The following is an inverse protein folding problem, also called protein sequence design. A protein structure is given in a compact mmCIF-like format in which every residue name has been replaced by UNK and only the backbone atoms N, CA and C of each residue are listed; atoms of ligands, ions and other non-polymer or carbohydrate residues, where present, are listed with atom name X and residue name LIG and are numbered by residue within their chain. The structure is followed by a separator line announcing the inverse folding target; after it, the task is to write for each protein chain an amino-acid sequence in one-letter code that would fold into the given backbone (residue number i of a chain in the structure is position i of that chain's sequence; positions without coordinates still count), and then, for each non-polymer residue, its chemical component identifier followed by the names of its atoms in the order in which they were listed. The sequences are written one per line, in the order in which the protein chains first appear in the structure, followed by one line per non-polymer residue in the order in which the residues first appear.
data_IF_599975024261
#
_entry.id   IF_599975024261
#
_cell.length_a   1.000
_cell.length_b   1.000
_cell.length_c   1.000
_cell.angle_alpha   90.00
_cell.angle_beta   90.00
_cell.angle_gamma   90.00
#
_symmetry.space_group_name_H-M   'P 1'
#
loop_
_entity.id
_entity.type
_entity.pdbx_description
1 polymer ?
#
# COMPACT_ATOMS: atom_id res chain seq x y z
N UNK A 1 8.52 10.31 -12.70
CA UNK A 1 9.36 9.85 -11.80
C UNK A 1 10.59 8.89 -11.36
N UNK A 2 9.44 7.32 -11.04
CA UNK A 2 10.27 6.42 -10.49
C UNK A 2 11.30 6.36 -11.47
N UNK A 3 11.29 6.81 -13.16
CA UNK A 3 12.02 5.95 -13.77
C UNK A 3 13.59 7.33 -14.11
N UNK A 4 13.29 8.51 -13.54
CA UNK A 4 14.49 9.81 -13.38
C UNK A 4 15.23 9.64 -12.70
N UNK A 5 15.41 8.86 -11.55
CA UNK A 5 15.89 9.00 -10.03
C UNK A 5 15.86 7.43 -10.10
N UNK A 6 16.98 7.63 -9.32
CA UNK A 6 17.81 6.00 -8.49
C UNK A 6 16.83 5.26 -7.27
N UNK A 7 16.13 3.65 -7.65
CA UNK A 7 14.65 3.97 -7.32
C UNK A 7 14.59 4.02 -5.62
N UNK A 8 15.83 3.17 -5.05
CA UNK A 8 16.22 3.54 -3.56
C UNK A 8 15.80 5.44 -3.11
N UNK A 9 16.05 6.00 -3.92
CA UNK A 9 16.09 7.47 -3.25
C UNK A 9 14.64 8.30 -3.59
N UNK A 10 13.84 7.29 -4.49
CA UNK A 10 12.46 7.23 -4.96
C UNK A 10 11.02 6.93 -3.65
N UNK A 11 11.79 5.72 -3.48
CA UNK A 11 11.49 4.77 -2.02
C UNK A 11 11.36 5.78 -0.65
N UNK A 12 12.47 6.30 -0.61
CA UNK A 12 13.12 7.19 0.54
C UNK A 12 12.03 8.56 0.39
N UNK A 13 12.07 9.10 -0.97
CA UNK A 13 11.07 10.17 -0.80
C UNK A 13 9.61 10.26 -0.41
N UNK A 14 9.17 8.92 -0.98
CA UNK A 14 7.52 8.47 -1.06
C UNK A 14 7.64 8.85 0.17
N UNK A 15 8.19 7.30 1.06
CA UNK A 15 7.76 7.45 2.50
C UNK A 15 7.76 8.65 3.26
N UNK A 16 8.94 9.53 3.27
CA UNK A 16 9.06 10.80 3.73
C UNK A 16 7.94 11.42 3.48
N UNK A 17 7.56 11.74 2.26
CA UNK A 17 5.81 12.01 1.71
C UNK A 17 5.14 11.83 2.92
N UNK A 18 4.54 10.24 2.79
CA UNK A 18 3.85 9.75 3.71
C UNK A 18 3.79 10.16 5.55
N UNK A 19 5.05 10.35 5.59
CA UNK A 19 5.86 10.97 7.18
C UNK A 19 4.86 12.46 7.18
N UNK A 20 5.08 13.20 6.10
CA UNK A 20 4.79 14.74 5.91
C UNK A 20 2.85 14.74 6.32
N UNK A 21 2.54 13.80 5.60
CA UNK A 21 1.06 13.78 5.36
C UNK A 21 0.64 13.28 6.58
N UNK A 22 1.14 12.20 7.63
CA UNK A 22 0.77 12.01 8.22
C UNK A 22 0.98 13.23 9.82
N UNK A 23 1.94 13.93 9.60
CA UNK A 23 1.97 14.96 10.15
C UNK A 23 1.40 16.05 10.08
N UNK A 24 1.08 16.09 8.83
CA UNK A 24 -0.12 17.21 8.65
C UNK A 24 -1.53 16.95 9.31
N UNK A 25 -1.51 15.79 9.00
CA UNK A 25 -2.67 14.98 10.10
C UNK A 25 -2.82 15.46 11.43
N UNK A 26 -1.66 15.04 12.56
CA UNK A 26 -1.43 15.80 13.35
C UNK A 26 -1.79 16.81 14.22
N UNK A 27 -1.16 17.64 13.50
CA UNK A 27 -1.19 19.49 13.47
C UNK A 27 -2.28 20.17 12.91
N UNK A 28 -3.47 19.64 12.71
CA UNK A 28 -4.46 20.23 12.36
C UNK A 28 -5.04 20.96 10.45
N UNK A 29 -4.16 20.29 10.00
CA UNK A 29 -4.17 20.14 8.57
C UNK A 29 -5.56 19.57 8.14
N UNK A 30 -6.09 19.96 7.07
CA UNK A 30 -7.53 19.89 6.12
C UNK A 30 -7.53 17.99 6.38
N UNK A 31 -7.96 17.06 6.70
CA UNK A 31 -7.79 15.65 7.18
C UNK A 31 -7.78 14.88 5.71
N UNK A 32 -8.51 15.16 4.53
CA UNK A 32 -8.47 14.61 3.43
C UNK A 32 -7.15 15.06 2.54
N UNK A 33 -6.96 16.10 2.53
CA UNK A 33 -5.87 16.82 1.49
C UNK A 33 -4.31 16.08 2.83
N UNK A 34 -4.15 16.19 3.79
CA UNK A 34 -3.16 14.89 4.84
C UNK A 34 -3.58 13.69 4.13
N UNK A 35 -4.15 13.08 3.99
CA UNK A 35 -4.94 11.87 3.46
C UNK A 35 -4.14 11.43 1.93
N UNK A 36 -4.48 12.90 1.14
CA UNK A 36 -4.32 12.85 -0.29
C UNK A 36 -2.51 12.47 -0.47
N UNK A 37 -2.20 13.42 0.49
CA UNK A 37 -0.41 13.08 0.58
C UNK A 37 0.26 11.92 0.91
N UNK A 38 -0.50 11.00 1.73
CA UNK A 38 -0.13 9.86 1.83
C UNK A 38 -0.22 9.12 0.66
N UNK A 39 -1.66 9.06 0.55
CA UNK A 39 -1.71 8.55 -0.92
C UNK A 39 -1.12 8.21 -2.15
N UNK A 40 -0.92 10.06 -2.24
CA UNK A 40 0.23 9.90 -3.73
C UNK A 40 1.41 9.65 -3.20
N UNK A 41 2.02 9.02 -1.84
CA UNK A 41 3.48 9.06 -1.45
C UNK A 41 3.16 7.24 -1.48
N UNK A 42 2.27 6.28 -1.22
CA UNK A 42 2.21 5.33 -1.70
C UNK A 42 2.03 4.90 -3.48
N UNK A 43 1.53 5.83 -4.27
CA UNK A 43 0.77 5.57 -5.30
C UNK A 43 2.05 5.69 -6.12
N UNK A 44 2.96 6.76 -5.69
CA UNK A 44 4.78 7.08 -6.13
C UNK A 44 5.48 6.08 -5.93
N UNK A 45 5.55 4.91 -4.80
CA UNK A 45 6.36 3.80 -4.05
C UNK A 45 6.03 2.83 -4.82
N UNK A 46 4.66 2.40 -5.46
CA UNK A 46 4.92 1.00 -6.07
C UNK A 46 5.68 0.81 -7.34
N UNK A 47 5.69 1.73 -8.58
CA UNK A 47 6.56 1.75 -9.33
C UNK A 47 8.11 1.74 -8.95
N UNK A 48 8.39 2.07 -8.11
CA UNK A 48 9.70 1.83 -7.54
C UNK A 48 9.81 0.72 -6.81
N UNK A 49 8.69 0.30 -5.88
CA UNK A 49 9.52 -0.62 -5.55
C UNK A 49 9.56 -2.24 -6.25
N UNK A 50 8.56 -2.53 -7.54
CA UNK A 50 8.56 -3.17 -7.87
C UNK A 50 9.78 -2.99 -9.71
N UNK A 51 10.27 -2.06 -10.04
CA UNK A 51 11.03 -1.79 -10.69
C UNK A 51 12.44 -1.87 -10.69
N UNK A 52 12.86 -1.68 -9.13
CA UNK A 52 13.95 -2.19 -8.15
C UNK A 52 14.14 -3.78 -9.32
N UNK A 53 13.47 -4.59 -9.01
CA UNK A 53 14.08 -5.93 -9.05
C UNK A 53 14.35 -6.72 -10.48
N UNK A 54 13.85 -5.64 -11.28
CA UNK A 54 14.37 -5.86 -12.77
C UNK A 54 16.08 -5.11 -12.88
N UNK A 55 16.11 -4.46 -11.64
CA UNK A 55 17.77 -3.77 -11.70
C UNK A 55 18.37 -4.68 -11.10
N UNK A 56 17.89 -5.49 -9.97
CA UNK A 56 18.93 -5.96 -9.34
C UNK A 56 18.77 -7.53 -9.81
N UNK A 57 17.80 -8.24 -10.24
CA UNK A 57 17.71 -9.63 -10.38
C UNK A 57 17.90 -9.93 -11.88
N UNK A 58 18.48 -10.86 -12.14
CA UNK A 58 18.44 -11.51 -13.30
C UNK A 58 16.37 -11.96 -14.05
N UNK A 59 16.37 -12.09 -14.92
CA UNK A 59 15.02 -12.31 -15.53
C UNK A 59 14.35 -13.72 -14.91
N UNK A 60 15.19 -15.16 -14.42
CA UNK A 60 14.50 -16.04 -14.38
C UNK A 60 14.72 -15.81 -12.53
N UNK A 61 15.02 -15.23 -12.29
CA UNK A 61 14.82 -14.96 -10.39
C UNK A 61 13.31 -13.69 -10.51
N UNK A 62 13.19 -13.02 -11.35
CA UNK A 62 11.91 -12.06 -11.27
C UNK A 62 10.49 -12.55 -10.71
N UNK A 63 10.30 -13.84 -11.42
CA UNK A 63 8.94 -14.67 -10.55
C UNK A 63 8.79 -14.91 -9.47
N UNK A 64 10.09 -15.98 -8.56
CA UNK A 64 10.43 -15.66 -7.72
C UNK A 64 10.40 -14.36 -6.69
N UNK A 65 10.98 -13.68 -6.79
CA UNK A 65 10.90 -12.11 -6.46
C UNK A 65 9.84 -11.37 -6.09
N UNK A 66 9.31 -11.58 -7.26
CA UNK A 66 7.45 -10.59 -7.47
C UNK A 66 6.56 -11.53 -6.52
N UNK A 67 6.73 -13.00 -6.22
CA UNK A 67 6.20 -13.56 -5.85
C UNK A 67 6.53 -13.30 -4.13
N UNK A 68 7.37 -13.60 -3.47
CA UNK A 68 8.31 -12.60 -2.20
C UNK A 68 7.73 -11.47 -2.13
N UNK A 69 7.65 -10.53 -2.70
CA UNK A 69 7.27 -9.21 -2.32
C UNK A 69 5.59 -9.33 -2.68
N UNK A 70 5.25 -10.08 -3.15
CA UNK A 70 3.25 -10.00 -2.98
C UNK A 70 3.38 -10.38 -1.65
N UNK A 71 3.70 -11.74 -1.57
CA UNK A 71 3.20 -12.59 -0.11
C UNK A 71 3.91 -11.35 1.24
N UNK A 72 5.29 -10.46 1.03
CA UNK A 72 5.42 -9.68 2.20
C UNK A 72 4.08 -8.77 2.05
N UNK A 73 4.09 -8.07 0.94
CA UNK A 73 2.96 -7.34 1.00
C UNK A 73 1.52 -7.28 1.72
N UNK A 74 1.24 -8.49 1.34
CA UNK A 74 -0.23 -9.44 1.70
C UNK A 74 0.37 -9.32 3.28
N UNK A 75 1.12 -10.57 3.66
CA UNK A 75 1.50 -10.07 5.29
C UNK A 75 1.41 -8.48 6.08
N UNK A 76 2.57 -7.71 5.66
CA UNK A 76 1.85 -6.07 5.69
C UNK A 76 0.86 -5.93 5.81
N UNK A 77 -0.26 -5.83 5.07
CA UNK A 77 -1.54 -5.49 4.78
C UNK A 77 -2.30 -6.34 6.42
N UNK A 78 -1.86 -7.79 6.59
CA UNK A 78 -2.75 -8.35 7.67
C UNK A 78 -2.18 -7.47 9.19
N UNK A 79 -0.64 -7.66 9.25
CA UNK A 79 0.13 -6.91 9.85
C UNK A 79 -0.53 -5.46 10.60
N UNK A 80 -0.65 -4.70 9.86
CA UNK A 80 -0.92 -2.67 9.49
C UNK A 80 -2.48 -3.08 10.02
N UNK A 81 -3.49 -3.48 9.41
CA UNK A 81 -4.52 -3.91 10.09
C UNK A 81 -4.76 -4.11 11.82
N UNK A 82 -4.39 -5.19 12.14
CA UNK A 82 -4.30 -5.68 13.46
C UNK A 82 -3.60 -4.68 14.07
N UNK A 83 -2.43 -3.88 14.40
CA UNK A 83 -1.76 -2.94 14.59
C UNK A 83 -2.11 -1.67 14.90
N UNK A 84 -2.98 -1.53 13.57
CA UNK A 84 -4.32 -0.05 13.60
C UNK A 84 -5.36 -0.57 14.59
N UNK A 85 -5.61 -1.47 15.02
CA UNK A 85 -6.85 -1.76 15.54
C UNK A 85 -5.92 -1.97 17.20
N UNK A 86 -5.31 -2.65 17.33
CA UNK A 86 -4.24 -2.21 18.73
C UNK A 86 -3.55 -1.07 19.14
N UNK A 87 -3.38 -0.22 18.37
CA UNK A 87 -3.15 0.99 18.42
C UNK A 87 -3.72 2.03 18.86
N UNK A 88 -4.96 2.16 18.50
CA UNK A 88 -6.00 2.73 19.20
C UNK A 88 -6.60 2.43 20.33
N UNK A 89 -6.34 1.31 20.65
CA UNK A 89 -7.03 0.67 22.32
C UNK A 89 -6.38 1.47 23.32
N UNK A 90 -6.86 2.19 24.66
CA UNK A 90 -6.73 3.25 25.75
C UNK A 90 -5.37 2.32 26.50
N UNK A 91 -5.18 1.24 26.32
CA UNK A 91 -3.76 0.35 27.12
C UNK A 91 -2.17 0.60 26.26
N UNK A 92 -2.62 0.87 25.17
CA UNK A 92 -1.63 1.07 24.19
C UNK A 92 -1.18 2.79 23.85
N UNK A 93 -2.35 3.80 23.66
CA UNK A 93 -2.39 4.88 23.33
C UNK A 93 -2.18 5.71 24.19
N UNK A 94 -2.86 5.07 25.56
CA UNK A 94 -2.49 6.24 26.96
C UNK A 94 -0.89 6.34 27.27
N UNK A 95 -0.54 5.10 26.92
CA UNK A 95 1.23 5.38 27.05
C UNK A 95 1.88 6.00 26.25
N UNK A 96 1.43 6.19 24.85
CA UNK A 96 2.01 6.65 23.98
C UNK A 96 2.13 8.48 24.34
N UNK A 97 0.85 8.90 24.53
CA UNK A 97 0.39 10.24 25.27
C UNK A 97 1.26 10.70 25.91
N UNK A 98 1.57 9.81 27.14
CA UNK A 98 2.14 10.35 28.35
C UNK A 98 3.75 10.23 27.88
N UNK A 99 4.11 8.97 27.18
CA UNK A 99 5.91 9.23 27.15
C UNK A 99 6.35 9.91 26.42
N UNK A 100 5.33 10.67 25.06
CA UNK A 100 5.93 11.36 24.55
C UNK A 100 5.54 12.71 24.69
N UNK A 101 4.42 12.91 25.95
CA UNK A 101 4.41 14.23 26.49
C UNK A 101 3.50 14.65 25.29
N UNK A 102 2.92 14.28 24.84
CA UNK A 102 2.33 14.75 23.57
C UNK A 102 0.97 15.65 23.68
N UNK A 103 -0.09 15.55 24.92
CA UNK A 103 -0.96 16.28 25.67
C UNK A 103 -0.49 17.85 25.47
N UNK A 104 0.80 17.90 25.71
CA UNK A 104 1.44 19.24 25.93
C UNK A 104 1.46 19.77 24.71
N UNK A 105 1.26 19.17 23.42
CA UNK A 105 1.41 19.89 21.91
C UNK A 105 0.00 20.05 21.57
N UNK A 106 -1.08 19.58 22.45
CA UNK A 106 -2.61 19.28 22.18
C UNK A 106 -3.00 18.06 21.29
N UNK A 107 -2.21 17.10 21.65
CA UNK A 107 -2.65 15.91 20.62
C UNK A 107 -3.78 14.80 21.80
N UNK A 108 -4.88 14.95 22.02
CA UNK A 108 -5.07 13.82 23.21
C UNK A 108 -5.98 13.00 22.82
N UNK A 109 -5.93 12.48 21.57
CA UNK A 109 -6.82 11.39 21.21
C UNK A 109 -6.20 10.01 20.44
N UNK A 110 -6.60 9.03 21.07
CA UNK A 110 -6.33 7.69 20.51
C UNK A 110 -5.64 7.76 19.38
N UNK A 111 -6.45 7.99 18.47
CA UNK A 111 -6.63 8.01 17.19
C UNK A 111 -4.87 8.93 16.70
N UNK A 112 -4.34 10.06 17.29
CA UNK A 112 -4.01 11.13 16.97
C UNK A 112 -2.95 9.86 17.58
N UNK A 113 -2.40 9.71 18.78
CA UNK A 113 -1.46 8.96 19.16
C UNK A 113 -1.31 7.60 17.90
N UNK A 114 -2.32 6.69 17.31
CA UNK A 114 -1.64 5.66 16.66
C UNK A 114 -1.43 6.32 15.46
N UNK A 115 -1.71 7.84 14.64
CA UNK A 115 -0.81 8.45 13.62
C UNK A 115 0.48 8.81 14.01
N UNK A 116 0.61 9.31 15.29
CA UNK A 116 2.02 9.25 15.83
C UNK A 116 3.21 8.59 15.52
N UNK A 117 2.58 7.12 16.10
CA UNK A 117 3.37 5.82 15.77
C UNK A 117 3.80 5.79 14.67
N UNK A 118 2.41 6.00 13.67
CA UNK A 118 2.38 5.10 12.48
C UNK A 118 3.52 6.27 11.86
N UNK A 119 3.91 7.48 12.10
CA UNK A 119 4.56 8.38 11.41
C UNK A 119 6.17 8.01 11.95
N UNK A 120 6.39 7.36 12.84
CA UNK A 120 7.77 6.85 13.37
C UNK A 120 8.12 5.52 12.25
N UNK A 121 7.24 4.53 12.03
CA UNK A 121 6.82 3.91 11.04
C UNK A 121 7.13 4.47 9.91
N UNK A 122 6.68 5.48 9.35
CA UNK A 122 7.14 5.51 8.20
C UNK A 122 8.61 6.13 7.61
N UNK A 123 9.27 6.95 8.87
CA UNK A 123 10.29 7.49 8.97
C UNK A 123 11.75 6.95 8.86
N UNK A 124 11.17 5.41 9.74
CA UNK A 124 12.03 4.15 10.20
C UNK A 124 12.35 3.51 9.26
N UNK A 125 10.96 3.71 8.08
CA UNK A 125 10.88 3.18 6.36
C UNK A 125 11.87 3.88 5.41
N UNK A 126 11.56 5.46 5.83
CA UNK A 126 12.20 5.92 4.86
C UNK A 126 13.54 6.28 4.96
N UNK A 127 14.72 5.80 6.01
CA UNK A 127 15.98 5.56 6.61
C UNK A 127 16.03 4.29 5.97
N UNK A 128 15.73 3.12 6.03
CA UNK A 128 16.29 2.21 5.92
C UNK A 128 15.90 2.11 4.38
N UNK A 129 15.24 2.70 3.53
CA UNK A 129 15.18 2.71 1.69
C UNK A 129 16.33 3.82 1.63
N UNK A 130 17.23 4.41 2.67
CA UNK A 130 18.98 4.77 2.27
C UNK A 130 20.00 3.69 2.39
N UNK A 131 19.60 2.32 3.06
CA UNK A 131 20.36 1.11 2.65
C UNK A 131 20.19 0.48 1.45
N UNK A 132 19.67 0.83 0.34
CA UNK A 132 19.39 0.27 -0.97
C UNK A 132 20.60 0.93 -1.54
N UNK A 133 21.02 0.08 -2.26
CA UNK A 133 22.04 -0.01 -3.07
C UNK A 133 21.85 0.54 -4.04
N UNK A 134 23.19 1.55 -4.81
CA UNK A 134 23.05 1.86 -5.91
C UNK A 134 23.22 0.76 -6.79
N UNK A 135 22.00 0.58 -8.35
CA UNK A 135 21.81 -0.54 -8.62
C UNK A 135 22.65 0.06 -10.38
N UNK A 136 23.62 0.89 -10.44
CA UNK A 136 24.03 1.44 -11.29
C UNK A 136 23.16 1.68 -12.62
N UNK A 137 21.90 1.78 -12.93
CA UNK A 137 20.85 1.88 -13.55
C UNK A 137 21.22 3.87 -13.81
N UNK A 138 21.76 3.97 -15.15
CA UNK A 138 21.75 5.71 -15.83
C UNK A 138 20.24 5.93 -15.86
N UNK A 139 19.65 6.81 -15.32
CA UNK A 139 18.34 7.43 -16.01
C UNK A 139 18.70 8.29 -16.76
N UNK A 140 18.10 8.52 -17.95
CA UNK A 140 17.61 10.08 -19.03
C UNK A 140 17.41 10.85 -18.03
N UNK A 141 17.82 12.03 -17.80
CA UNK A 141 17.24 13.41 -17.66
C UNK A 141 15.75 13.92 -17.88
N UNK A 142 15.38 13.35 -17.24
CA UNK A 142 13.69 13.95 -18.17
C UNK A 142 12.84 15.13 -17.79
N UNK A 143 12.99 16.22 -18.42
CA UNK A 143 11.94 17.37 -17.62
C UNK A 143 10.31 16.89 -17.12
N UNK A 144 10.37 17.07 -16.33
CA UNK A 144 9.06 16.63 -15.43
C UNK A 144 8.33 18.03 -16.03
N UNK A 145 7.61 17.33 -17.41
CA UNK A 145 6.20 18.22 -17.73
C UNK A 145 4.82 17.23 -17.85
N UNK A 146 4.10 18.04 -16.30
CA UNK A 146 3.15 17.10 -16.03
C UNK A 146 2.12 16.46 -17.17
N UNK A 147 2.00 17.34 -18.25
CA UNK A 147 1.15 17.70 -19.39
C UNK A 147 1.64 15.98 -20.29
N UNK A 148 3.03 15.80 -20.69
CA UNK A 148 3.62 15.18 -20.96
C UNK A 148 3.19 13.67 -20.50
N UNK A 149 4.00 13.86 -18.95
CA UNK A 149 3.23 12.38 -18.21
C UNK A 149 2.08 12.42 -18.14
N UNK A 150 1.31 12.83 -18.29
CA UNK A 150 -0.39 12.87 -18.29
C UNK A 150 -0.62 11.88 -19.75
N UNK A 151 -0.39 12.56 -20.77
CA UNK A 151 -0.34 12.21 -22.18
C UNK A 151 0.21 10.58 -22.21
N UNK A 152 1.84 10.71 -21.84
CA UNK A 152 2.41 9.66 -21.65
C UNK A 152 1.55 8.50 -21.38
N UNK A 153 0.57 8.82 -20.07
CA UNK A 153 0.22 7.47 -19.40
C UNK A 153 -1.04 7.19 -20.29
N UNK A 154 -2.00 8.29 -20.44
CA UNK A 154 -3.10 7.74 -20.86
C UNK A 154 -2.84 7.23 -22.63
N UNK A 155 -1.53 7.13 -23.17
CA UNK A 155 -1.18 6.57 -24.61
C UNK A 155 -0.81 5.05 -24.07
N UNK A 156 -0.27 4.95 -22.67
CA UNK A 156 0.39 4.05 -22.19
C UNK A 156 -1.12 2.81 -22.23
N UNK A 157 -1.97 3.52 -20.98
CA UNK A 157 -3.80 3.32 -20.91
C UNK A 157 -3.83 2.31 -22.32
N UNK A 158 -4.16 3.21 -23.45
CA UNK A 158 -4.66 3.02 -24.67
C UNK A 158 -3.53 2.09 -25.59
N UNK A 159 -2.47 1.94 -25.33
CA UNK A 159 -2.06 0.50 -26.08
C UNK A 159 -2.44 -0.24 -25.52
N UNK A 160 -2.15 -0.34 -24.15
CA UNK A 160 -2.62 -2.04 -23.25
C UNK A 160 -4.04 -2.54 -23.75
N UNK A 161 -5.26 -0.89 -23.56
CA UNK A 161 -6.60 -1.42 -24.06
C UNK A 161 -6.69 -1.85 -25.38
N UNK A 162 -5.88 -1.93 -26.39
CA UNK A 162 -5.62 -1.94 -27.81
C UNK A 162 -5.82 -4.16 -27.93
N UNK A 163 -4.96 -4.34 -26.80
CA UNK A 163 -4.34 -5.62 -26.42
C UNK A 163 -5.30 -6.87 -25.72
N UNK A 164 -5.68 -7.49 -26.24
CA UNK A 164 -6.73 -8.16 -25.72
C UNK A 164 -6.36 -8.72 -24.41
N UNK A 165 -5.24 -8.99 -24.24
CA UNK A 165 -4.31 -9.65 -22.78
C UNK A 165 -4.41 -8.60 -21.93
N UNK A 166 -3.71 -7.50 -22.34
CA UNK A 166 -3.82 -5.77 -21.58
C UNK A 166 -5.00 -5.76 -21.29
N UNK A 167 -6.20 -5.76 -21.83
CA UNK A 167 -7.82 -5.54 -21.61
C UNK A 167 -8.02 -6.37 -20.56
N UNK A 168 -8.21 -7.36 -20.45
CA UNK A 168 -8.30 -8.82 -19.45
C UNK A 168 -7.75 -8.31 -18.24
N UNK A 169 -6.60 -7.96 -18.40
CA UNK A 169 -5.26 -7.85 -17.63
C UNK A 169 -5.77 -6.30 -16.27
N UNK A 170 -5.75 -5.46 -17.28
CA UNK A 170 -6.13 -4.04 -16.57
C UNK A 170 -7.74 -3.96 -15.57
N UNK A 171 -8.44 -4.69 -16.38
CA UNK A 171 -9.94 -4.77 -16.21
C UNK A 171 -10.08 -5.46 -14.54
N UNK A 172 -9.32 -6.41 -14.52
CA UNK A 172 -9.56 -7.69 -13.35
C UNK A 172 -8.81 -6.54 -12.13
N UNK A 173 -7.46 -6.41 -12.59
CA UNK A 173 -7.00 -6.03 -11.78
C UNK A 173 -7.79 -4.53 -10.89
N UNK A 174 -8.15 -3.92 -11.73
CA UNK A 174 -8.96 -2.83 -11.39
C UNK A 174 -10.05 -3.21 -10.72
N UNK A 175 -10.67 -4.26 -10.89
CA UNK A 175 -11.95 -4.49 -10.14
C UNK A 175 -11.77 -5.26 -9.23
N UNK A 176 -10.31 -6.38 -9.01
CA UNK A 176 -10.08 -7.15 -8.08
C UNK A 176 -9.71 -6.02 -6.86
N UNK A 177 -8.89 -4.84 -7.08
CA UNK A 177 -8.87 -4.24 -6.19
C UNK A 177 -9.72 -2.97 -5.73
N UNK A 178 -11.02 -2.80 -7.03
CA UNK A 178 -11.85 -1.51 -6.15
C UNK A 178 -12.75 -2.54 -5.89
N UNK A 179 -12.87 -3.51 -5.62
CA UNK A 179 -14.26 -4.26 -5.20
C UNK A 179 -13.40 -4.49 -3.57
N UNK A 180 -12.20 -5.38 -3.24
CA UNK A 180 -11.15 -5.21 -2.39
C UNK A 180 -11.91 -4.18 -1.41
N UNK A 181 -11.07 -2.51 -1.86
CA UNK A 181 -11.28 -1.82 -1.28
C UNK A 181 -12.49 -1.09 -0.48
N UNK A 182 -13.94 -1.54 -1.72
CA UNK A 182 -14.80 -1.46 -1.38
C UNK A 182 -15.57 -2.20 0.31
N UNK A 183 -15.49 -3.36 -0.20
CA UNK A 183 -15.54 -4.82 1.07
C UNK A 183 -14.68 -3.95 2.22
N UNK A 184 -13.33 -3.49 1.72
CA UNK A 184 -12.63 -3.48 3.43
C UNK A 184 -13.36 -2.15 4.12
N UNK A 185 -14.18 -1.42 3.71
CA UNK A 185 -15.23 0.14 3.79
C UNK A 185 -16.58 -0.51 4.87
N UNK A 186 -17.17 -1.61 3.48
CA UNK A 186 -18.27 -1.85 4.03
C UNK A 186 -18.34 -2.98 5.13
N UNK A 187 -17.41 -4.33 5.78
CA UNK A 187 -16.85 -4.67 6.45
C UNK A 187 -17.29 -3.54 7.79
N UNK A 188 -16.11 -2.78 8.18
CA UNK A 188 -15.63 -1.76 9.07
C UNK A 188 -17.32 -1.50 9.48
N UNK A 189 -18.07 -0.90 8.70
CA UNK A 189 -18.97 -0.29 8.20
C UNK A 189 -20.40 -1.41 9.00
N UNK A 190 -20.07 -2.38 8.81
CA UNK A 190 -21.29 -3.36 8.62
C UNK A 190 -20.99 -3.73 10.38
N UNK A 191 -19.79 -4.29 11.09
CA UNK A 191 -19.05 -4.47 12.37
C UNK A 191 -19.72 -3.17 13.34
N UNK A 192 -19.75 -2.25 12.75
CA UNK A 192 -20.02 -1.13 13.74
C UNK A 192 -21.92 -0.77 13.83
N UNK A 193 -22.10 -1.08 12.82
CA UNK A 193 -24.03 -0.45 12.66
C UNK A 193 -24.39 -1.86 13.24
N UNK A 194 -24.33 -2.78 12.15
CA UNK A 194 -24.91 -4.02 12.55
C UNK A 194 -24.48 -4.84 13.92
N UNK A 195 -23.58 -4.92 14.44
CA UNK A 195 -22.73 -5.62 15.12
C UNK A 195 -22.61 -5.32 16.64
N UNK A 196 -22.46 -3.99 16.28
CA UNK A 196 -22.68 -2.56 17.88
C UNK A 196 -20.64 -3.35 18.44
N UNK A 197 -19.71 -3.31 17.06
CA UNK A 197 -18.14 -3.44 17.02
C UNK A 197 -17.20 -2.62 17.52
N UNK A 198 -16.85 -2.23 18.32
CA UNK A 198 -15.37 -1.32 18.59
C UNK A 198 -14.48 -1.50 16.73
N UNK A 199 -14.05 -0.35 16.53
CA UNK A 199 -13.19 -0.23 15.40
C UNK A 199 -12.38 -1.17 15.87
N UNK A 200 -11.48 -1.75 16.92
CA UNK A 200 -10.38 -2.28 17.05
C UNK A 200 -11.05 -3.87 16.79
N UNK A 201 -12.52 -4.20 16.95
CA UNK A 201 -12.95 -5.64 16.78
C UNK A 201 -12.91 -5.90 15.35
N UNK A 202 -13.54 -4.56 14.94
CA UNK A 202 -13.68 -4.49 13.27
C UNK A 202 -12.35 -4.75 12.50
N UNK A 203 -11.07 -4.28 12.89
CA UNK A 203 -10.32 -4.27 13.21
C UNK A 203 -9.70 -5.79 12.86
N UNK A 204 -10.04 -6.63 13.61
CA UNK A 204 -9.62 -8.04 13.85
C UNK A 204 -10.46 -8.74 12.60
N UNK A 205 -11.60 -8.37 12.14
CA UNK A 205 -12.62 -8.93 11.27
C UNK A 205 -11.72 -8.53 9.79
N UNK A 206 -11.16 -7.25 9.97
CA UNK A 206 -10.33 -7.17 8.63
C UNK A 206 -9.46 -8.12 8.51
N UNK A 207 -8.78 -8.63 9.95
CA UNK A 207 -7.44 -9.05 9.46
C UNK A 207 -7.94 -10.68 9.10
N UNK A 208 -8.99 -11.45 9.18
CA UNK A 208 -9.61 -12.35 8.97
C UNK A 208 -9.77 -12.55 7.12
N UNK A 209 -10.43 -11.59 7.01
CA UNK A 209 -10.64 -10.88 5.14
C UNK A 209 -9.18 -11.42 4.43
N UNK A 210 -8.16 -10.79 5.42
CA UNK A 210 -6.78 -10.79 4.48
C UNK A 210 -5.91 -11.77 4.68
N UNK A 211 -6.27 -12.83 5.64
CA UNK A 211 -5.96 -13.97 5.72
C UNK A 211 -6.52 -14.88 4.85
N UNK A 212 -7.92 -14.66 4.79
CA UNK A 212 -8.46 -15.29 3.57
C UNK A 212 -8.18 -15.15 1.89
N UNK A 213 -7.42 -14.01 1.64
CA UNK A 213 -7.40 -13.62 0.92
C UNK A 213 -5.62 -14.00 0.39
N UNK A 214 -5.00 -14.28 1.53
CA UNK A 214 -3.30 -14.99 1.11
C UNK A 214 -3.39 -16.16 1.17
N UNK A 215 -4.29 -17.13 1.92
CA UNK A 215 -4.46 -19.02 1.46
C UNK A 215 -4.89 -18.84 0.35
N UNK A 216 -5.99 -17.78 -0.39
CA UNK A 216 -6.70 -18.13 -1.66
C UNK A 216 -5.41 -18.06 -2.76
N UNK A 217 -4.81 -16.90 -2.58
CA UNK A 217 -3.26 -16.31 -2.80
C UNK A 217 -2.31 -17.78 -3.38
N UNK A 218 -2.04 -18.47 -2.16
CA UNK A 218 -1.27 -19.34 -1.83
C UNK A 218 -1.95 -20.58 -2.56
N UNK A 219 -3.29 -21.28 -2.48
CA UNK A 219 -3.62 -22.14 -2.99
C UNK A 219 -4.27 -21.69 -4.49
N UNK A 220 -3.96 -20.98 -5.09
CA UNK A 220 -4.10 -20.57 -7.00
C UNK A 220 -2.78 -20.72 -7.34
N UNK A 221 -1.72 -20.03 -6.61
CA UNK A 221 -0.23 -20.27 -7.10
C UNK A 221 0.28 -21.44 -6.80
N UNK A 222 -0.22 -22.66 -6.23
CA UNK A 222 0.18 -23.73 -5.69
C UNK A 222 -0.21 -24.67 -7.15
N UNK A 223 -2.23 -24.57 -7.41
CA UNK A 223 -2.50 -25.27 -8.21
C UNK A 223 -2.76 -24.86 -9.32
N UNK A 224 -2.36 -23.24 -9.61
CA UNK A 224 -2.91 -22.90 -11.05
C UNK A 224 -1.58 -22.73 -11.80
N UNK A 225 -1.01 -23.45 -12.60
CA UNK A 225 0.06 -22.97 -13.94
C UNK A 225 -0.30 -21.80 -14.22
N UNK A 226 0.64 -20.86 -14.69
CA UNK A 226 0.75 -19.87 -15.22
C UNK A 226 -0.50 -19.49 -16.77
N UNK A 227 0.33 -20.94 -17.68
CA UNK A 227 -0.55 -20.58 -18.66
C UNK A 227 -2.25 -20.79 -18.65
N UNK A 228 -2.64 -21.46 -16.83
CA UNK A 228 -4.10 -21.71 -16.87
C UNK A 228 -4.49 -20.48 -16.22
N UNK A 229 -4.01 -19.21 -15.76
CA UNK A 229 -4.20 -18.68 -14.90
C UNK A 229 -5.72 -17.83 -14.94
N UNK A 230 -5.66 -17.40 -16.82
CA UNK A 230 -7.15 -16.95 -16.92
C UNK A 230 -8.28 -18.12 -16.36
N UNK A 231 -8.47 -19.41 -16.27
CA UNK A 231 -9.13 -20.46 -16.28
C UNK A 231 -9.55 -20.28 -14.72
N UNK A 232 -8.73 -19.72 -13.79
CA UNK A 232 -9.25 -19.40 -12.15
C UNK A 232 -10.48 -17.92 -12.69
N UNK A 233 -10.46 -17.24 -13.23
CA UNK A 233 -11.12 -15.92 -13.48
C UNK A 233 -12.91 -16.60 -13.15
N UNK A 234 -13.08 -17.16 -14.00
CA UNK A 234 -14.24 -17.61 -13.72
C UNK A 234 -15.15 -17.98 -12.10
N UNK A 235 -13.94 -18.29 -11.32
CA UNK A 235 -14.66 -19.18 -9.89
C UNK A 235 -14.89 -17.88 -9.07
N UNK A 236 -13.88 -16.61 -9.37
CA UNK A 236 -14.14 -15.54 -8.49
C UNK A 236 -15.43 -15.04 -8.64
N UNK A 237 -16.21 -15.20 -9.48
CA UNK A 237 -17.68 -14.66 -10.47
C UNK A 237 -18.73 -15.58 -9.68
N UNK A 238 -18.41 -16.84 -9.47
CA UNK A 238 -19.71 -17.80 -8.64
C UNK A 238 -19.34 -17.62 -7.01
N UNK A 239 -18.10 -17.31 -6.56
CA UNK A 239 -17.81 -16.80 -5.34
C UNK A 239 -18.54 -15.34 -4.92
#
# INVERSE_FOLDING_TARGET
FADSMPKGRVMFLTNFLKAVGCLLMLFGGHPLLAYAIVGIGAAAYSPAKYGILTELLPAEKLVIANGWIEGLTVGSIILGVVLGGVLIKPEIASPILSLFHLNAIGLTSFAEAAIFAITFVYVAASIVNLAIPDTGARYPKQKFDPIDSIRGFMTSCRLLWHDRLGQISLSVTTLFWGAGAVLQFLVLKWCDHALGMTLSEGAVMQAVVSLGIAVGAVLAAARVPLVKSLSVLPMGIIM
#
